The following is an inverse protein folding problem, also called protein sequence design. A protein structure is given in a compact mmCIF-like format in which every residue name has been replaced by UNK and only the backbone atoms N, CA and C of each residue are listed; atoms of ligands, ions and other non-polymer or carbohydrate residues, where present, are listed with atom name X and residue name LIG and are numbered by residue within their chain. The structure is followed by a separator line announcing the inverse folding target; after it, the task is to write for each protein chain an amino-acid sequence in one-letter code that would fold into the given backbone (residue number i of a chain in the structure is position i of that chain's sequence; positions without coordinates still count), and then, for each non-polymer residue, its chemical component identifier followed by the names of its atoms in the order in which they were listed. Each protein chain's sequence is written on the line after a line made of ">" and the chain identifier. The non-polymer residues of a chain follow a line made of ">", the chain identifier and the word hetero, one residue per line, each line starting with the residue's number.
data_IF_309550499758
#
_entry.id   IF_309550499758
#
_cell.length_a   1.000
_cell.length_b   1.000
_cell.length_c   1.000
_cell.angle_alpha   90.00
_cell.angle_beta   90.00
_cell.angle_gamma   90.00
#
_symmetry.space_group_name_H-M   'P 1'
#
loop_
_entity.id
_entity.type
_entity.pdbx_description
1 polymer ?
#
# COMPACT_ATOMS: atom_id res chain seq x y z
N UNK A 1 15.59 6.29 -1.32
CA UNK A 1 14.71 6.48 0.07
C UNK A 1 13.67 6.90 -0.71
N UNK A 2 12.05 6.53 -0.53
CA UNK A 2 10.58 6.69 -0.91
C UNK A 2 10.56 7.71 0.23
N UNK A 3 9.76 8.89 -0.30
CA UNK A 3 9.21 10.04 0.51
C UNK A 3 8.45 10.82 -0.21
N UNK A 4 6.84 11.50 -0.08
CA UNK A 4 5.97 12.21 -0.17
C UNK A 4 5.26 11.44 -1.88
N UNK A 5 5.42 10.53 -1.86
CA UNK A 5 4.85 9.89 -2.81
C UNK A 5 3.18 9.32 -2.83
N UNK A 6 2.59 10.13 -4.01
CA UNK A 6 1.02 9.20 -3.70
C UNK A 6 0.79 7.70 -4.29
N UNK A 7 0.26 7.16 -3.72
CA UNK A 7 -0.08 5.85 -3.60
C UNK A 7 -1.57 5.69 -3.81
N UNK A 8 -2.17 5.01 -5.12
CA UNK A 8 -3.51 5.29 -4.84
C UNK A 8 -4.16 3.63 -3.84
N UNK A 9 -3.51 2.74 -3.26
CA UNK A 9 -3.52 2.15 -2.55
C UNK A 9 -3.63 3.06 -1.05
N UNK A 10 -3.16 3.51 -0.38
CA UNK A 10 -3.24 4.29 0.71
C UNK A 10 -3.93 4.52 1.28
N UNK A 11 -4.42 3.79 2.50
CA UNK A 11 -5.51 4.15 3.61
C UNK A 11 -5.20 4.42 4.83
N UNK A 12 -4.02 5.62 4.98
CA UNK A 12 -3.94 5.92 6.02
C UNK A 12 -4.58 6.96 6.51
N UNK A 13 -4.29 8.00 7.57
CA UNK A 13 -5.00 9.23 7.95
C UNK A 13 -4.07 10.21 7.96
N UNK A 14 -4.79 11.60 8.07
CA UNK A 14 -3.90 12.96 8.86
C UNK A 14 -4.68 13.62 9.59
N UNK A 15 -4.00 13.69 10.68
CA UNK A 15 -4.68 13.74 11.93
C UNK A 15 -4.23 15.68 12.44
N UNK A 16 -2.92 15.50 11.88
CA UNK A 16 -2.17 17.16 11.47
C UNK A 16 -2.60 17.67 10.82
N UNK A 17 -2.76 17.59 9.27
CA UNK A 17 -3.86 18.27 8.72
C UNK A 17 -2.74 19.02 7.47
N UNK A 18 -1.65 17.90 7.50
CA UNK A 18 -0.47 18.64 6.91
C UNK A 18 -0.29 18.06 5.21
N UNK A 19 -1.06 16.99 5.02
CA UNK A 19 -1.39 16.92 3.36
C UNK A 19 -1.02 15.33 3.24
N UNK A 20 0.29 14.95 4.42
CA UNK A 20 0.91 13.40 4.30
C UNK A 20 0.11 13.01 5.69
N UNK A 21 0.32 11.96 5.19
CA UNK A 21 -0.38 10.73 6.23
C UNK A 21 0.54 9.95 7.40
N UNK A 22 0.35 10.10 8.49
CA UNK A 22 0.62 9.75 9.95
C UNK A 22 1.83 8.42 10.09
N UNK A 23 0.72 7.53 9.16
CA UNK A 23 1.26 6.18 8.61
C UNK A 23 2.12 6.22 7.74
N UNK A 24 2.86 5.52 7.72
CA UNK A 24 3.90 4.80 6.67
C UNK A 24 3.56 3.98 5.60
N UNK A 25 3.45 4.11 4.50
CA UNK A 25 3.10 3.54 3.50
C UNK A 25 4.38 2.24 3.14
N UNK A 26 3.62 0.80 3.08
CA UNK A 26 4.62 -0.36 3.19
C UNK A 26 4.17 -1.45 2.42
N UNK A 27 4.78 -1.45 1.00
CA UNK A 27 4.28 -1.94 -0.10
C UNK A 27 4.95 -3.77 0.47
N UNK A 28 3.99 -4.77 0.79
CA UNK A 28 4.36 -6.24 1.24
C UNK A 28 3.51 -7.25 0.29
N UNK A 29 4.44 -7.98 -0.37
CA UNK A 29 3.89 -9.13 -1.48
C UNK A 29 4.30 -10.22 -1.37
N UNK A 30 3.90 -11.02 -1.09
CA UNK A 30 4.17 -12.56 -0.64
C UNK A 30 3.88 -13.38 -2.25
N UNK A 31 3.38 -13.32 -3.15
CA UNK A 31 3.53 -13.87 -4.74
C UNK A 31 4.70 -13.14 -5.03
N UNK A 32 5.08 -11.53 -5.23
CA UNK A 32 6.13 -10.96 -5.60
C UNK A 32 7.38 -11.82 -4.94
N UNK A 33 7.76 -12.52 -3.76
CA UNK A 33 8.61 -13.13 -3.08
C UNK A 33 8.66 -14.33 -3.49
N UNK A 34 7.56 -14.87 -3.96
CA UNK A 34 7.53 -16.18 -4.45
C UNK A 34 8.35 -16.22 -5.73
N UNK A 35 7.82 -15.06 -6.69
CA UNK A 35 8.19 -15.46 -7.85
C UNK A 35 9.34 -14.88 -7.81
N UNK A 36 10.32 -14.03 -7.12
CA UNK A 36 11.38 -13.84 -7.04
C UNK A 36 12.71 -15.38 -6.75
N UNK A 37 12.15 -15.78 -5.68
CA UNK A 37 12.64 -17.16 -5.24
C UNK A 37 12.74 -17.97 -5.83
N UNK A 38 11.23 -17.96 -7.06
CA UNK A 38 10.93 -19.51 -8.05
C UNK A 38 10.52 -18.50 -9.29
N UNK A 39 11.34 -18.68 -10.24
CA UNK A 39 11.04 -18.08 -11.70
C UNK A 39 10.16 -18.99 -12.38
N UNK A 40 9.90 -19.40 -12.09
CA UNK A 40 8.64 -21.00 -12.53
C UNK A 40 7.65 -20.20 -12.70
N UNK A 41 7.08 -19.69 -11.31
CA UNK A 41 5.44 -19.24 -11.05
C UNK A 41 5.87 -18.11 -11.76
N UNK A 42 6.49 -17.23 -12.41
CA UNK A 42 6.37 -16.04 -13.69
C UNK A 42 5.48 -16.79 -14.81
N UNK A 43 4.89 -18.01 -14.93
CA UNK A 43 4.02 -18.16 -16.05
C UNK A 43 2.84 -17.93 -14.78
N UNK A 44 2.32 -18.00 -13.47
CA UNK A 44 1.20 -17.43 -13.52
C UNK A 44 1.35 -15.85 -13.33
N UNK A 45 2.43 -15.54 -13.92
CA UNK A 45 1.89 -14.16 -13.78
C UNK A 45 0.77 -13.42 -14.99
N UNK A 46 -0.23 -12.32 -14.31
CA UNK A 46 -1.43 -12.05 -14.97
C UNK A 46 -2.49 -12.83 -14.79
N UNK A 47 -2.28 -14.10 -13.79
CA UNK A 47 -3.51 -14.82 -13.45
C UNK A 47 -3.75 -14.73 -12.16
N UNK A 48 -5.06 -14.84 -11.64
CA UNK A 48 -5.43 -14.71 -10.35
C UNK A 48 -4.65 -15.67 -9.13
N UNK A 49 -4.06 -16.83 -9.40
CA UNK A 49 -3.50 -17.26 -8.72
C UNK A 49 -2.86 -16.59 -7.76
N UNK A 50 -1.70 -15.78 -8.44
CA UNK A 50 -0.79 -14.86 -7.29
C UNK A 50 -1.83 -13.50 -6.78
N UNK A 51 -2.65 -13.15 -6.84
CA UNK A 51 -3.23 -12.41 -6.53
C UNK A 51 -3.92 -12.90 -4.75
N UNK A 52 -4.66 -14.28 -5.39
CA UNK A 52 -5.13 -15.12 -3.73
C UNK A 52 -3.98 -15.14 -3.31
N UNK A 53 -2.76 -15.75 -3.55
CA UNK A 53 -1.60 -15.29 -2.46
C UNK A 53 -1.52 -14.49 -1.42
N UNK A 54 -1.78 -13.56 -2.29
CA UNK A 54 -1.67 -12.20 -1.45
C UNK A 54 -2.50 -11.69 -0.45
N UNK A 55 -4.18 -12.53 -1.53
CA UNK A 55 -5.10 -12.07 -0.24
C UNK A 55 -5.26 -13.15 0.96
N UNK A 56 -4.14 -14.49 0.92
CA UNK A 56 -4.08 -15.18 1.62
C UNK A 56 -3.50 -14.97 2.58
N UNK A 57 -2.13 -13.98 2.33
CA UNK A 57 -1.29 -13.67 2.96
C UNK A 57 -1.34 -12.30 3.64
N UNK A 58 -2.80 -11.46 3.60
CA UNK A 58 -3.34 -10.51 4.12
C UNK A 58 -4.10 -11.06 5.34
N UNK A 59 -4.70 -11.95 5.47
CA UNK A 59 -5.69 -12.58 5.93
C UNK A 59 -4.76 -13.86 7.08
N UNK A 60 -3.84 -14.08 7.21
CA UNK A 60 -2.65 -15.06 7.82
C UNK A 60 -1.63 -14.57 8.50
N UNK A 61 -1.59 -13.87 9.39
CA UNK A 61 -0.16 -12.98 9.95
C UNK A 61 0.75 -13.96 9.91
N UNK A 62 1.07 -15.59 9.94
CA UNK A 62 2.38 -16.14 9.64
C UNK A 62 2.83 -16.00 8.28
N UNK A 63 1.89 -15.79 7.29
CA UNK A 63 2.40 -15.54 6.12
C UNK A 63 2.78 -14.49 5.62
N UNK A 64 3.06 -13.26 6.53
CA UNK A 64 3.41 -11.84 6.51
C UNK A 64 4.78 -11.96 5.54
N UNK A 65 4.72 -11.19 4.45
CA UNK A 65 6.02 -11.51 3.26
C UNK A 65 7.22 -10.19 3.96
N UNK A 66 8.16 -10.17 3.58
CA UNK A 66 8.79 -9.35 3.91
C UNK A 66 8.58 -7.83 3.55
N UNK A 67 9.14 -6.93 4.05
CA UNK A 67 8.69 -5.27 3.45
C UNK A 67 9.86 -5.06 2.46
N UNK A 68 8.94 -4.74 0.97
CA UNK A 68 9.66 -4.48 0.05
C UNK A 68 10.02 -3.00 -0.02
N UNK A 69 9.40 -2.04 0.10
CA UNK A 69 9.73 -0.65 -0.13
C UNK A 69 8.41 -0.08 1.34
N UNK A 70 9.25 1.25 2.05
CA UNK A 70 8.37 1.93 3.08
C UNK A 70 9.10 3.54 2.47
N UNK A 71 7.60 3.83 2.21
CA UNK A 71 7.54 5.27 1.99
C UNK A 71 7.21 5.85 3.55
N UNK A 72 7.80 6.65 4.38
CA UNK A 72 7.78 6.80 5.59
C UNK A 72 6.71 8.47 5.58
N UNK A 73 6.72 8.98 4.57
CA UNK A 73 5.32 10.50 4.65
C UNK A 73 4.80 10.20 3.41
N UNK A 74 3.74 9.85 3.15
CA UNK A 74 3.02 8.93 2.10
C UNK A 74 2.23 10.70 1.74
N UNK A 75 1.86 11.00 0.44
CA UNK A 75 0.75 12.07 0.17
C UNK A 75 -0.53 11.46 0.36
N UNK A 76 -1.28 12.05 1.29
CA UNK A 76 -2.96 11.65 1.44
C UNK A 76 -3.74 12.03 -0.03
N UNK A 77 -4.13 10.65 -0.45
CA UNK A 77 -5.41 10.71 -1.55
C UNK A 77 -6.29 11.82 -2.02
N UNK A 78 -6.73 11.88 -3.14
CA UNK A 78 -8.02 13.02 -3.38
C UNK A 78 -9.25 12.99 -2.39
N UNK A 79 -9.58 11.18 -2.08
CA UNK A 79 -10.93 11.03 -1.22
C UNK A 79 -10.73 11.44 0.15
N UNK A 80 -9.55 12.29 0.84
CA UNK A 80 -9.64 12.54 2.29
C UNK A 80 -10.64 13.58 2.73
N UNK A 81 -11.71 12.98 3.41
CA UNK A 81 -13.02 14.00 4.25
C UNK A 81 -12.31 14.77 4.87
N UNK A 82 -11.30 15.24 5.09
CA UNK A 82 -10.52 16.55 5.83
C UNK A 82 -10.56 18.07 5.08
N UNK A 83 -10.83 17.63 3.45
CA UNK A 83 -10.75 18.99 2.83
C UNK A 83 -11.93 19.44 2.65
N UNK A 84 -12.88 18.78 2.84
CA UNK A 84 -14.51 19.42 2.03
C UNK A 84 -15.10 20.71 3.16
N UNK A 85 -14.52 20.78 4.27
CA UNK A 85 -15.06 20.85 6.03
C UNK A 85 -14.51 22.81 5.22
N UNK A 86 -13.73 22.66 4.62
CA UNK A 86 -12.61 24.30 4.24
C UNK A 86 -13.31 25.18 3.54
N UNK A 87 -14.24 25.03 2.37
CA UNK A 87 -14.81 25.35 1.50
C UNK A 87 -16.19 26.00 1.54
N UNK A 88 -17.09 25.71 2.67
CA UNK A 88 -18.15 26.08 2.95
C UNK A 88 -18.72 27.39 3.64
N UNK A 89 -17.54 28.07 4.00
CA UNK A 89 -17.70 29.81 4.65
C UNK A 89 -17.36 30.82 4.04
N UNK A 90 -18.44 31.10 2.59
CA UNK A 90 -18.41 32.97 2.34
C UNK A 90 -19.85 32.68 2.28
#
# INVERSE_FOLDING_TARGET
>A
MWSGNRWDDYRGYDLDGDGFGDVPYELRSLSGELTAKHPELRLLAGTPALALIDVAAHAMPLLQPRLILRDPHPRMGLDDPVREERRGGD
#
